data_IF_641720155688
#
_entry.id   IF_641720155688
#
_cell.length_a   1.000
_cell.length_b   1.000
_cell.length_c   1.000
_cell.angle_alpha   90.00
_cell.angle_beta   90.00
_cell.angle_gamma   90.00
#
_symmetry.space_group_name_H-M   'P 1'
#
loop_
_entity.id
_entity.type
_entity.pdbx_description
1 polymer ?
#
# COMPACT_ATOMS: atom_id res chain seq x y z
N UNK A 1 -24.70 21.04 5.60
CA UNK A 1 -25.78 19.48 5.46
C UNK A 1 -24.62 19.04 4.93
N UNK A 2 -23.87 18.06 6.10
CA UNK A 2 -22.79 17.33 6.07
C UNK A 2 -22.67 16.16 4.94
N UNK A 3 -22.00 16.21 3.89
CA UNK A 3 -21.86 15.05 2.86
C UNK A 3 -21.21 13.74 3.59
N UNK A 4 -21.39 13.28 4.25
CA UNK A 4 -21.26 11.96 5.04
C UNK A 4 -19.53 11.30 3.57
N UNK A 5 -20.53 11.15 2.53
CA UNK A 5 -19.54 11.16 1.55
C UNK A 5 -18.69 11.50 1.31
N UNK A 6 -17.79 12.52 1.59
CA UNK A 6 -16.88 13.14 1.52
C UNK A 6 -15.78 12.79 2.92
N UNK A 7 -16.61 12.11 3.77
CA UNK A 7 -15.02 11.60 4.64
C UNK A 7 -14.38 10.36 4.16
N UNK A 8 -15.15 9.66 3.28
CA UNK A 8 -14.45 8.39 2.49
C UNK A 8 -13.56 8.55 1.39
N UNK A 9 -13.36 10.09 1.08
CA UNK A 9 -12.01 10.43 -0.08
C UNK A 9 -10.87 10.72 1.53
N UNK A 10 -10.46 10.22 2.02
CA UNK A 10 -8.57 10.29 1.88
C UNK A 10 -7.97 9.94 0.64
N UNK A 11 -7.74 11.69 0.25
CA UNK A 11 -7.05 10.99 -1.02
C UNK A 11 -5.84 10.04 -0.77
N UNK A 12 -5.97 9.03 -1.25
CA UNK A 12 -5.30 7.82 -1.57
C UNK A 12 -3.44 8.39 -1.72
N UNK A 13 -2.74 8.73 -0.69
CA UNK A 13 -1.73 9.35 -0.55
C UNK A 13 -0.39 8.04 -1.33
N UNK A 14 -0.90 7.23 -1.22
CA UNK A 14 0.33 5.85 -1.20
C UNK A 14 0.06 4.72 -1.31
N UNK A 15 0.37 3.30 -2.40
CA UNK A 15 0.24 2.13 -1.99
C UNK A 15 1.25 1.47 -0.99
N UNK A 16 0.98 -0.08 -0.70
CA UNK A 16 1.76 -0.32 0.08
C UNK A 16 1.54 -2.41 -0.01
N UNK A 17 2.53 -3.17 0.85
CA UNK A 17 2.40 -4.63 0.02
C UNK A 17 2.13 -5.11 1.96
N UNK A 18 1.22 -5.66 2.56
CA UNK A 18 1.39 -6.42 4.02
C UNK A 18 2.92 -7.49 3.80
N UNK A 19 3.74 -7.77 4.32
CA UNK A 19 4.66 -8.82 4.40
C UNK A 19 4.39 -9.56 5.76
N UNK A 20 3.55 -9.19 6.62
CA UNK A 20 3.53 -10.33 7.61
C UNK A 20 2.00 -9.64 8.47
N UNK A 21 1.75 -10.34 9.52
CA UNK A 21 0.17 -9.86 10.13
C UNK A 21 0.42 -8.13 11.02
N UNK A 22 1.38 -7.78 10.97
CA UNK A 22 1.52 -6.85 11.34
C UNK A 22 2.27 -5.43 10.89
N UNK A 23 2.74 -5.93 9.91
CA UNK A 23 4.09 -5.17 8.94
C UNK A 23 3.86 -4.70 7.46
N UNK A 24 3.92 -3.66 7.08
CA UNK A 24 3.24 -2.97 5.53
C UNK A 24 5.09 -2.35 5.53
N UNK A 25 5.13 -2.83 3.99
CA UNK A 25 6.41 -2.22 3.06
C UNK A 25 5.54 -1.07 2.45
N UNK A 26 6.75 -0.23 1.90
CA UNK A 26 6.24 0.83 1.32
C UNK A 26 7.38 1.52 0.80
N UNK A 27 6.95 3.04 0.14
CA UNK A 27 8.18 3.73 -0.11
C UNK A 27 8.53 4.86 1.28
N UNK A 28 9.49 5.36 1.15
CA UNK A 28 9.89 6.16 2.46
C UNK A 28 9.03 7.68 2.41
N UNK A 29 8.99 7.96 1.40
CA UNK A 29 8.38 9.40 0.70
C UNK A 29 7.10 8.90 0.96
N UNK A 30 6.15 7.80 1.09
CA UNK A 30 4.58 7.94 1.48
C UNK A 30 4.74 7.79 3.23
N UNK A 31 5.89 7.61 4.07
CA UNK A 31 5.79 7.42 5.55
C UNK A 31 4.87 9.32 6.33
N UNK A 32 5.22 10.54 5.49
CA UNK A 32 5.01 11.44 5.90
C UNK A 32 3.51 11.52 5.90
N UNK A 33 2.64 12.21 6.67
CA UNK A 33 1.47 12.44 6.67
C UNK A 33 0.29 10.69 7.08
N UNK A 34 1.11 9.73 6.58
CA UNK A 34 0.56 8.12 6.53
C UNK A 34 -0.09 8.03 8.35
N UNK A 35 -1.63 7.73 8.10
CA UNK A 35 -2.18 7.73 9.78
C UNK A 35 -2.70 6.73 9.61
N UNK A 36 -3.34 5.89 8.29
CA UNK A 36 -4.18 4.98 8.54
C UNK A 36 -3.67 4.18 7.11
N UNK A 37 -3.88 2.65 7.21
CA UNK A 37 -3.80 2.06 6.47
C UNK A 37 -4.90 0.80 6.30
N UNK A 38 -5.85 0.82 5.03
CA UNK A 38 -6.91 0.30 4.23
C UNK A 38 -6.35 -1.51 3.82
N UNK A 39 -6.60 -2.38 4.06
CA UNK A 39 -6.47 -3.86 3.99
C UNK A 39 -7.46 -4.46 3.16
N UNK A 40 -7.38 -5.38 2.46
CA UNK A 40 -8.35 -6.17 1.99
C UNK A 40 -9.71 -4.89 0.76
N UNK A 41 -9.01 -4.20 0.32
CA UNK A 41 -10.24 -3.39 -0.57
C UNK A 41 -9.62 -3.58 -1.85
N UNK A 42 -10.77 -3.84 -2.31
CA UNK A 42 -11.11 -3.43 -4.10
C UNK A 42 -11.42 -2.35 -5.18
N UNK A 43 -12.43 -1.82 -4.24
CA UNK A 43 -13.48 -0.53 -4.95
C UNK A 43 -13.39 0.30 -3.75
N UNK A 44 -12.68 1.27 -4.51
CA UNK A 44 -12.67 2.76 -3.31
C UNK A 44 -14.08 3.49 -2.79
N UNK A 45 -14.96 2.69 -3.91
CA UNK A 45 -16.65 3.77 -3.32
C UNK A 45 -17.72 2.82 -2.63
N UNK A 46 -17.08 1.66 -2.19
CA UNK A 46 -18.37 0.03 -2.22
C UNK A 46 -17.84 -0.17 -0.36
N UNK A 47 -18.44 -0.22 0.46
CA UNK A 47 -17.70 -1.15 1.49
C UNK A 47 -17.68 -3.00 1.41
N UNK A 48 -17.07 -3.52 0.93
CA UNK A 48 -17.70 -4.76 0.68
C UNK A 48 -17.28 -6.02 1.80
N UNK A 49 -17.34 -5.24 2.81
CA UNK A 49 -16.88 -6.06 4.33
C UNK A 49 -15.63 -6.84 4.33
N UNK A 50 -15.05 -6.79 3.27
CA UNK A 50 -13.42 -7.34 3.42
C UNK A 50 -12.34 -6.93 3.52
N UNK A 51 -12.91 -5.27 3.71
CA UNK A 51 -11.71 -4.51 4.64
C UNK A 51 -11.23 -4.08 5.96
N UNK A 52 -10.18 -4.04 6.18
CA UNK A 52 -10.01 -3.99 7.86
C UNK A 52 -8.93 -2.49 7.62
N UNK A 53 -9.86 -1.45 8.08
CA UNK A 53 -9.04 -0.07 8.67
C UNK A 53 -8.10 -0.07 9.86
N UNK A 54 -6.85 0.37 10.07
CA UNK A 54 -5.71 -0.11 10.89
C UNK A 54 -5.21 1.53 11.09
N UNK A 55 -5.14 2.14 12.32
CA UNK A 55 -4.17 3.03 12.43
C UNK A 55 -2.48 2.29 12.32
N UNK A 56 -1.26 3.40 12.22
CA UNK A 56 -0.45 2.92 12.27
C UNK A 56 0.17 3.29 13.41
N UNK A 57 1.15 2.38 14.27
CA UNK A 57 1.71 2.30 15.79
C UNK A 57 3.13 2.74 15.19
N UNK A 58 3.82 2.83 14.54
CA UNK A 58 5.27 3.06 13.76
C UNK A 58 5.22 3.27 12.24
N UNK A 59 5.77 4.79 11.97
CA UNK A 59 6.76 4.45 10.82
C UNK A 59 7.76 4.48 10.76
N UNK A 60 8.84 3.35 9.94
CA UNK A 60 10.54 3.07 9.74
C UNK A 60 11.11 3.90 8.48
N UNK A 61 11.27 4.88 8.70
CA UNK A 61 12.10 5.37 7.22
C UNK A 61 13.20 4.61 7.06
N UNK A 62 13.57 4.01 5.74
CA UNK A 62 15.68 3.72 5.86
C UNK A 62 16.14 5.21 6.48
N UNK A 63 17.50 4.68 7.18
CA UNK A 63 17.57 5.33 8.06
C UNK A 63 19.07 6.30 6.22
N UNK A 64 19.04 5.86 5.73
CA UNK A 64 20.00 6.33 4.07
C UNK A 64 18.80 7.46 3.27
N UNK A 65 17.47 7.35 3.89
CA UNK A 65 16.65 7.70 2.80
C UNK A 65 17.02 9.18 2.37
N UNK A 66 17.00 9.24 0.63
CA UNK A 66 17.23 11.29 0.65
C UNK A 66 16.43 11.46 -0.21
N UNK A 67 16.07 12.17 0.54
CA UNK A 67 14.53 13.01 -0.03
C UNK A 67 14.78 13.85 -1.54
N UNK A 68 16.16 14.36 -1.53
CA UNK A 68 16.27 15.15 -2.60
C UNK A 68 16.73 14.34 -4.40
N UNK A 69 17.14 13.06 -4.17
CA UNK A 69 17.40 12.21 -5.04
C UNK A 69 16.53 11.00 -4.83
N UNK A 70 15.47 10.69 -3.53
CA UNK A 70 15.00 9.31 -4.25
C UNK A 70 15.48 8.27 -3.61
N UNK A 71 17.20 8.05 -3.24
CA UNK A 71 17.17 7.00 -2.57
C UNK A 71 17.58 6.29 -1.25
N UNK A 72 17.38 4.76 -1.57
CA UNK A 72 17.08 4.27 -0.46
C UNK A 72 15.35 4.44 0.15
N UNK A 73 14.45 4.79 -1.27
CA UNK A 73 12.95 4.72 -0.62
C UNK A 73 12.44 3.68 -0.38
N UNK A 74 12.39 3.16 0.61
CA UNK A 74 11.81 2.53 1.24
C UNK A 74 11.93 2.48 2.87
N UNK A 75 10.44 1.92 3.08
CA UNK A 75 9.33 2.28 4.71
C UNK A 75 8.82 1.09 4.70
N UNK A 76 9.11 1.25 6.26
CA UNK A 76 7.74 -0.09 7.18
C UNK A 76 7.01 0.62 7.79
N UNK A 77 5.85 0.14 7.78
CA UNK A 77 4.81 1.00 8.69
C UNK A 77 4.22 -0.47 9.58
N UNK A 78 4.52 -0.02 10.80
CA UNK A 78 4.44 -1.42 11.98
C UNK A 78 2.63 -0.96 12.15
N UNK A 79 1.58 -2.05 12.07
CA UNK A 79 0.11 -1.51 12.84
C UNK A 79 -0.28 -1.70 14.02
N UNK A 80 -1.03 -0.61 14.08
CA UNK A 80 -1.20 -0.59 15.55
C UNK A 80 -2.09 -1.91 16.44
N UNK A 81 -2.22 -3.41 15.82
CA UNK A 81 -2.24 -4.37 16.33
C UNK A 81 -2.13 -5.75 15.47
N UNK A 82 -2.13 -6.71 15.17
CA UNK A 82 -1.30 -7.67 14.02
C UNK A 82 -3.32 -7.70 13.62
N UNK A 83 -3.00 -8.26 12.16
CA UNK A 83 -4.73 -8.37 11.29
C UNK A 83 -4.42 -10.30 11.36
N UNK A 84 -5.86 -10.21 10.76
CA UNK A 84 -6.42 -11.75 10.90
C UNK A 84 -6.09 -12.22 9.50
N UNK A 85 -5.28 -12.93 8.50
CA UNK A 85 -5.52 -13.47 7.05
C UNK A 85 -6.67 -13.99 6.69
N UNK A 86 -7.18 -13.67 5.24
CA UNK A 86 -8.45 -13.65 5.05
C UNK A 86 -8.22 -13.94 3.31
N UNK A 87 -8.92 -14.59 2.85
CA UNK A 87 -9.20 -14.72 1.41
C UNK A 87 -8.96 -13.38 0.33
N UNK A 88 -9.13 -12.19 1.30
CA UNK A 88 -8.90 -11.19 0.79
C UNK A 88 -7.82 -10.30 1.31
N UNK A 89 -6.81 -10.94 2.22
CA UNK A 89 -5.65 -9.99 2.62
C UNK A 89 -4.90 -11.02 3.52
N UNK A 90 -3.51 -11.67 2.72
CA UNK A 90 -2.75 -12.44 2.84
C UNK A 90 -1.31 -11.44 2.43
N UNK A 91 -0.18 -12.02 3.42
CA UNK A 91 0.88 -11.45 3.44
C UNK A 91 1.12 -11.62 1.63
N UNK A 92 2.59 -10.63 1.24
CA UNK A 92 3.59 -10.65 -0.15
C UNK A 92 4.51 -11.56 0.38
N UNK A 93 5.19 -12.45 -0.42
CA UNK A 93 6.51 -13.02 -0.28
C UNK A 93 7.96 -12.19 -0.47
N UNK A 94 8.76 -11.95 0.61
CA UNK A 94 10.17 -11.08 0.53
C UNK A 94 10.98 -11.99 -0.55
N UNK A 95 11.51 -11.24 -1.45
CA UNK A 95 12.89 -12.32 -2.43
C UNK A 95 13.83 -12.42 -0.83
N UNK A 96 14.62 -13.74 -1.73
CA UNK A 96 15.51 -13.87 -0.96
C UNK A 96 16.82 -12.97 -1.03
N UNK A 97 17.85 -12.65 -0.12
CA UNK A 97 19.27 -12.09 -0.62
C UNK A 97 19.53 -12.35 -1.63
N UNK A 98 19.87 -12.87 -2.24
CA UNK A 98 20.50 -13.39 -3.48
C UNK A 98 19.48 -13.77 -4.75
N UNK A 99 18.08 -13.12 -4.74
CA UNK A 99 17.59 -13.58 -5.88
C UNK A 99 17.92 -12.37 -6.97
N UNK A 100 17.89 -13.00 -8.28
CA UNK A 100 18.05 -12.24 -9.23
C UNK A 100 17.08 -12.56 -9.83
N UNK A 101 16.46 -11.45 -10.52
CA UNK A 101 15.11 -10.99 -11.50
C UNK A 101 15.59 -11.09 -13.08
N UNK A 102 15.48 -11.96 -13.67
CA UNK A 102 15.98 -12.89 -15.19
C UNK A 102 15.46 -11.35 -16.02
N UNK A 103 16.24 -10.98 -16.88
CA UNK A 103 15.63 -9.83 -18.13
C UNK A 103 14.09 -10.82 -18.59
N UNK A 104 13.60 -9.53 -18.64
CA UNK A 104 12.06 -10.10 -19.53
C UNK A 104 11.40 -10.74 -18.36
N UNK A 105 11.31 -11.15 -17.63
CA UNK A 105 10.61 -11.69 -16.52
C UNK A 105 9.53 -11.10 -16.17
N UNK A 106 8.06 -12.01 -16.66
CA UNK A 106 6.96 -10.81 -16.51
C UNK A 106 6.49 -10.53 -15.09
N UNK A 107 6.56 -9.18 -14.44
CA UNK A 107 6.27 -8.40 -13.48
C UNK A 107 4.73 -8.22 -13.38
N UNK A 108 4.14 -7.75 -12.18
CA UNK A 108 2.82 -7.62 -12.38
C UNK A 108 3.33 -5.82 -11.51
N UNK A 109 2.71 -4.98 -11.38
CA UNK A 109 2.23 -3.68 -11.09
C UNK A 109 0.82 -3.48 -10.58
N UNK A 110 0.22 -2.97 -9.48
CA UNK A 110 -1.12 -3.05 -8.89
C UNK A 110 -1.50 -2.38 -8.09
N UNK A 111 -2.26 -1.20 -8.20
CA UNK A 111 -3.04 0.50 -7.40
C UNK A 111 -4.28 0.25 -8.36
N UNK A 112 -4.79 1.63 -7.29
CA UNK A 112 -6.04 2.54 -8.01
C UNK A 112 -5.15 3.69 -8.09
N UNK A 113 -3.70 4.19 -8.93
CA UNK A 113 -3.19 4.65 -9.45
C UNK A 113 -3.86 5.14 -10.65
N UNK A 114 -2.87 6.28 -11.07
CA UNK A 114 -3.70 6.38 -13.13
C UNK A 114 -4.06 5.39 -13.33
N UNK A 115 -4.95 5.17 -14.75
CA UNK A 115 -4.66 3.49 -15.72
C UNK A 115 -4.04 4.24 -17.11
N UNK A 116 -3.86 3.00 -17.84
CA UNK A 116 -3.26 3.54 -18.63
C UNK A 116 -3.31 4.25 -19.97
N UNK A 117 -4.50 5.19 -19.60
CA UNK A 117 -4.99 6.15 -20.15
C UNK A 117 -5.06 7.67 -19.75
N UNK A 118 -4.16 7.41 -18.64
CA UNK A 118 -3.86 8.48 -17.50
C UNK A 118 -5.44 8.99 -16.69
N UNK A 119 -6.52 7.94 -16.87
CA UNK A 119 -7.97 8.09 -15.59
C UNK A 119 -7.68 7.75 -14.53
N UNK A 120 -7.65 8.51 -13.69
CA UNK A 120 -7.84 8.03 -12.18
C UNK A 120 -9.19 7.32 -11.82
N UNK A 121 -8.58 5.73 -11.22
CA UNK A 121 -9.85 4.57 -11.05
C UNK A 121 -9.95 4.33 -9.95
N UNK A 122 -11.36 3.94 -9.23
CA UNK A 122 -11.55 3.15 -7.71
C UNK A 122 -11.48 2.04 -7.78
N UNK A 123 -11.45 1.41 -9.03
CA UNK A 123 -11.26 -0.24 -9.12
C UNK A 123 -9.90 -0.22 -9.02
N UNK A 124 -9.22 -1.48 -8.51
CA UNK A 124 -7.80 -2.10 -8.52
C UNK A 124 -7.43 -2.62 -9.83
N UNK A 125 -6.32 -2.14 -10.38
CA UNK A 125 -6.00 -2.42 -11.60
C UNK A 125 -5.08 -3.27 -11.32
N UNK A 126 -4.62 -3.56 -12.85
CA UNK A 126 -3.03 -4.33 -12.68
C UNK A 126 -2.30 -4.05 -14.15
N UNK A 127 -0.94 -3.87 -13.97
CA UNK A 127 -0.60 -3.17 -15.43
C UNK A 127 0.71 -4.69 -15.20
N UNK A 128 0.81 -4.82 -16.55
CA UNK A 128 2.27 -5.66 -16.76
C UNK A 128 3.28 -5.30 -17.56
#
# INVERSE_FOLDING_TARGET
MTDIDQLLFQDQLCGGTLIGTQWVLTAAHCLDGSRYIRLGEHDLRTLEKSETELTIDKSIMHPDYNDDIYVNDIGLLKLSRPVKYTNYMLPACLPDFNTEIPLYQKCYITGWGRDENGQDTDILQYGR
#
